data_IF_988611516961
#
_entry.id   IF_988611516961
#
_cell.length_a   1.000
_cell.length_b   1.000
_cell.length_c   1.000
_cell.angle_alpha   90.00
_cell.angle_beta   90.00
_cell.angle_gamma   90.00
#
_symmetry.space_group_name_H-M   'P 1'
#
loop_
_entity.id
_entity.type
_entity.pdbx_description
1 polymer ?
#
# COMPACT_ATOMS: atom_id res chain seq x y z
N UNK A 1 -43.30 -38.77 4.66
CA UNK A 1 -42.50 -37.94 5.98
C UNK A 1 -41.49 -37.47 5.83
N UNK A 2 -40.87 -36.28 5.87
CA UNK A 2 -40.14 -35.17 6.07
C UNK A 2 -38.87 -35.18 6.80
N UNK A 3 -37.70 -34.63 5.83
CA UNK A 3 -36.86 -34.44 6.20
C UNK A 3 -36.74 -33.39 7.31
N UNK A 4 -35.68 -33.27 8.54
CA UNK A 4 -35.47 -32.49 9.55
C UNK A 4 -34.25 -32.66 10.05
N UNK A 5 -33.04 -31.73 9.57
CA UNK A 5 -33.55 -30.29 9.70
C UNK A 5 -31.71 -29.56 10.16
N UNK A 6 -30.84 -28.95 9.18
CA UNK A 6 -29.44 -28.46 9.17
C UNK A 6 -30.25 -27.29 9.98
N UNK A 7 -29.92 -26.59 10.88
CA UNK A 7 -29.79 -25.01 11.60
C UNK A 7 -28.89 -24.40 11.35
N UNK A 8 -28.88 -22.82 10.70
CA UNK A 8 -27.89 -22.20 10.13
C UNK A 8 -26.88 -21.80 10.16
N UNK A 9 -25.25 -21.65 9.17
CA UNK A 9 -24.38 -21.49 9.71
C UNK A 9 -24.40 -19.76 9.98
N UNK A 10 -24.33 -19.33 11.23
CA UNK A 10 -23.59 -18.06 11.64
C UNK A 10 -22.42 -17.70 10.74
N UNK A 11 -22.62 -17.09 9.60
CA UNK A 11 -21.23 -16.38 8.71
C UNK A 11 -21.85 -14.65 10.27
N UNK A 12 -20.77 -15.02 10.58
CA UNK A 12 -19.81 -13.92 11.51
C UNK A 12 -19.06 -13.34 10.72
N UNK A 13 -19.61 -12.30 9.98
CA UNK A 13 -18.43 -11.60 9.19
C UNK A 13 -17.28 -10.93 10.40
N UNK A 14 -16.25 -11.13 10.03
CA UNK A 14 -14.96 -10.30 10.74
C UNK A 14 -15.11 -8.80 10.36
N UNK A 15 -15.90 -8.20 10.75
CA UNK A 15 -15.85 -6.49 10.51
C UNK A 15 -13.94 -6.36 10.40
N UNK A 16 -13.70 -6.35 9.01
CA UNK A 16 -12.77 -5.21 9.03
C UNK A 16 -12.67 -3.95 8.71
N UNK A 17 -11.95 -3.10 9.83
CA UNK A 17 -12.19 -1.81 9.90
C UNK A 17 -11.44 -0.90 8.42
N UNK A 18 -12.22 -0.89 7.31
CA UNK A 18 -12.27 0.15 6.74
C UNK A 18 -12.68 1.42 6.93
N UNK A 19 -11.36 2.00 7.97
CA UNK A 19 -11.74 3.79 7.83
C UNK A 19 -11.41 4.19 6.27
N UNK A 20 -12.32 5.06 5.99
CA UNK A 20 -12.66 5.81 5.34
C UNK A 20 -13.25 7.53 5.49
N UNK A 21 -12.49 8.09 5.76
CA UNK A 21 -12.58 9.32 5.76
C UNK A 21 -14.04 10.37 5.96
N UNK A 22 -14.08 11.24 6.99
CA UNK A 22 -14.83 12.51 6.69
C UNK A 22 -14.77 13.00 7.82
N UNK A 23 -14.16 14.22 8.04
CA UNK A 23 -14.51 15.07 9.20
C UNK A 23 -14.62 16.73 8.58
N UNK A 24 -15.70 17.29 8.27
CA UNK A 24 -15.84 18.68 8.37
C UNK A 24 -17.36 19.18 8.20
N UNK A 25 -18.19 19.12 9.27
CA UNK A 25 -19.64 20.26 9.23
C UNK A 25 -20.70 19.42 10.05
N UNK A 26 -21.06 19.68 11.14
CA UNK A 26 -22.50 20.08 11.69
C UNK A 26 -23.05 19.36 12.43
N UNK A 27 -23.28 19.17 13.69
CA UNK A 27 -23.95 18.29 14.92
C UNK A 27 -25.05 18.82 14.41
N UNK A 28 -25.70 17.64 14.41
CA UNK A 28 -27.35 17.47 14.63
C UNK A 28 -28.14 16.13 15.57
N UNK A 29 -28.80 16.49 16.35
CA UNK A 29 -29.21 16.11 17.54
C UNK A 29 -30.57 15.25 17.34
N UNK A 30 -30.38 13.71 17.47
CA UNK A 30 -31.21 12.69 17.42
C UNK A 30 -32.30 12.50 18.24
N UNK A 31 -33.18 12.84 18.30
CA UNK A 31 -34.83 12.45 19.17
C UNK A 31 -35.58 12.54 17.57
N UNK A 32 -36.53 10.77 18.01
CA UNK A 32 -37.84 10.76 17.25
C UNK A 32 -38.10 10.24 16.06
N UNK A 33 -38.02 8.85 15.94
CA UNK A 33 -38.64 8.08 15.12
C UNK A 33 -40.18 7.70 15.51
N UNK A 34 -41.16 7.50 14.90
CA UNK A 34 -42.29 6.55 15.16
C UNK A 34 -42.17 5.31 13.74
N UNK A 35 -43.19 4.50 14.59
CA UNK A 35 -42.87 3.26 13.78
C UNK A 35 -43.97 3.06 12.68
N UNK A 36 -43.63 1.93 11.78
CA UNK A 36 -44.62 1.84 10.33
C UNK A 36 -45.89 1.59 10.15
N UNK A 37 -46.80 2.09 9.41
CA UNK A 37 -47.44 1.76 8.94
C UNK A 37 -48.52 2.27 8.03
N UNK A 38 -48.63 2.48 6.67
CA UNK A 38 -49.40 3.39 5.72
C UNK A 38 -49.05 3.42 4.32
N UNK A 39 -49.38 2.50 3.61
CA UNK A 39 -49.94 2.09 2.35
C UNK A 39 -49.58 2.96 1.24
N UNK A 40 -48.64 2.22 0.27
CA UNK A 40 -49.20 2.96 -0.78
C UNK A 40 -50.38 3.58 -1.30
N UNK A 41 -50.11 5.10 -1.61
CA UNK A 41 -50.66 5.77 -2.75
C UNK A 41 -49.88 7.38 -2.73
N UNK A 42 -48.68 7.48 -3.51
CA UNK A 42 -47.70 8.39 -3.58
C UNK A 42 -47.08 8.60 -5.09
N UNK A 43 -47.30 6.98 -5.63
CA UNK A 43 -45.88 6.71 -6.97
C UNK A 43 -46.84 6.58 -7.95
N UNK A 44 -47.47 8.03 -8.25
CA UNK A 44 -48.18 8.47 -9.55
C UNK A 44 -48.80 10.22 -10.10
N UNK A 45 -47.89 10.93 -9.29
CA UNK A 45 -48.01 12.18 -9.93
C UNK A 45 -46.88 12.89 -9.74
N UNK A 46 -45.62 12.64 -10.71
CA UNK A 46 -44.58 13.56 -10.24
C UNK A 46 -43.33 13.28 -11.47
N UNK A 47 -43.88 12.07 -12.48
CA UNK A 47 -43.34 11.49 -13.70
C UNK A 47 -44.22 12.63 -14.56
N UNK A 48 -43.59 13.94 -14.92
CA UNK A 48 -43.73 14.59 -16.18
C UNK A 48 -43.75 16.29 -15.61
N UNK A 49 -42.87 16.76 -17.02
CA UNK A 49 -42.25 18.05 -17.15
C UNK A 49 -40.94 17.94 -16.45
N UNK A 50 -39.94 17.88 -17.03
CA UNK A 50 -39.56 18.69 -17.97
C UNK A 50 -38.47 18.57 -19.02
N UNK A 51 -38.81 18.32 -20.11
CA UNK A 51 -37.93 17.47 -21.26
C UNK A 51 -38.55 18.24 -22.17
N UNK A 52 -36.76 19.49 -22.67
CA UNK A 52 -37.54 20.20 -24.28
C UNK A 52 -36.20 21.68 -23.21
N UNK A 53 -34.95 21.87 -24.23
CA UNK A 53 -34.63 21.19 -25.40
C UNK A 53 -33.34 21.50 -25.36
N UNK A 54 -32.29 20.51 -25.83
CA UNK A 54 -32.28 21.12 -27.34
C UNK A 54 -31.26 19.98 -28.54
N UNK A 55 -31.76 19.99 -29.11
CA UNK A 55 -31.00 18.94 -30.05
C UNK A 55 -29.72 19.32 -30.94
N UNK A 56 -28.90 18.51 -31.04
CA UNK A 56 -27.34 18.85 -32.15
C UNK A 56 -27.22 19.88 -33.16
N UNK A 57 -26.11 19.93 -32.78
CA UNK A 57 -25.80 20.75 -34.82
C UNK A 57 -24.97 22.02 -34.58
N UNK A 58 -23.71 21.30 -35.26
CA UNK A 58 -22.54 22.61 -35.61
C UNK A 58 -21.29 22.88 -34.89
N UNK A 59 -20.55 22.22 -35.52
CA UNK A 59 -18.85 23.14 -34.70
C UNK A 59 -18.43 23.77 -36.45
N UNK A 60 -18.66 25.39 -36.07
CA UNK A 60 -17.97 25.65 -37.43
C UNK A 60 -17.19 26.79 -37.03
N UNK A 61 -15.86 27.03 -37.40
CA UNK A 61 -15.18 27.89 -37.05
C UNK A 61 -15.44 29.27 -36.57
N UNK A 62 -14.96 29.98 -35.73
CA UNK A 62 -14.66 31.45 -35.44
C UNK A 62 -14.01 31.69 -33.90
N UNK A 63 -13.38 31.85 -33.37
CA UNK A 63 -12.54 32.55 -32.57
C UNK A 63 -13.39 33.84 -32.12
N UNK A 64 -13.31 34.00 -30.68
CA UNK A 64 -12.96 34.95 -29.75
C UNK A 64 -12.84 35.31 -28.67
N UNK A 65 -11.88 35.42 -27.86
CA UNK A 65 -11.55 35.30 -26.72
C UNK A 65 -12.22 35.59 -24.89
N UNK A 66 -12.77 34.15 -24.49
CA UNK A 66 -13.24 34.26 -22.77
C UNK A 66 -12.43 33.72 -21.86
N UNK A 67 -11.56 34.32 -21.86
CA UNK A 67 -10.43 33.74 -20.20
C UNK A 67 -11.52 33.56 -19.36
N UNK A 68 -11.90 32.37 -18.39
CA UNK A 68 -12.47 32.24 -17.37
C UNK A 68 -11.54 31.78 -16.66
N UNK A 69 -11.62 32.95 -15.56
CA UNK A 69 -10.29 32.73 -14.33
C UNK A 69 -11.11 31.91 -13.41
N UNK A 70 -10.40 30.91 -13.17
CA UNK A 70 -10.90 30.08 -12.18
C UNK A 70 -10.64 28.10 -12.65
N UNK A 71 -10.14 28.08 -13.42
CA UNK A 71 -9.86 26.43 -13.69
C UNK A 71 -8.19 26.20 -13.43
N UNK A 72 -7.51 26.84 -12.51
CA UNK A 72 -6.43 27.14 -12.20
C UNK A 72 -5.67 25.92 -11.12
N UNK A 73 -6.76 25.40 -10.50
CA UNK A 73 -6.02 24.65 -8.90
C UNK A 73 -6.86 23.06 -8.92
N UNK A 74 -6.76 22.40 -10.08
CA UNK A 74 -6.49 21.13 -9.72
C UNK A 74 -5.91 20.31 -10.95
N UNK A 75 -4.26 20.70 -11.33
CA UNK A 75 -3.01 20.08 -11.99
C UNK A 75 -2.60 19.24 -11.60
N UNK A 76 -2.14 19.15 -10.02
CA UNK A 76 -2.18 17.83 -9.15
C UNK A 76 -2.61 16.84 -9.24
N UNK A 77 -3.04 15.95 -9.98
CA UNK A 77 -3.43 14.37 -10.23
C UNK A 77 -3.10 13.57 -9.27
N UNK A 78 -3.35 13.45 -8.31
CA UNK A 78 -2.66 11.83 -7.59
C UNK A 78 -2.78 11.15 -8.06
N UNK A 79 -2.30 10.67 -8.26
CA UNK A 79 -2.15 8.80 -8.59
C UNK A 79 -1.08 8.33 -7.48
N UNK A 80 -1.55 8.61 -6.38
CA UNK A 80 -1.32 7.71 -4.66
C UNK A 80 -2.22 6.82 -4.74
N UNK A 81 -2.63 5.55 -5.14
CA UNK A 81 -2.98 3.67 -5.09
C UNK A 81 -3.03 3.36 -6.09
N UNK A 82 -1.76 2.38 -5.83
CA UNK A 82 -1.96 1.04 -6.17
C UNK A 82 -2.21 0.08 -5.03
N UNK A 83 -3.08 0.12 -4.28
CA UNK A 83 -2.70 -0.82 -3.71
C UNK A 83 -2.91 -2.42 -4.07
N UNK A 84 -1.79 -2.98 -3.49
CA UNK A 84 -1.86 -4.43 -4.23
C UNK A 84 -2.56 -4.72 -3.32
N UNK A 85 -3.30 -5.42 -4.09
CA UNK A 85 -4.52 -6.16 -3.34
C UNK A 85 -3.59 -7.51 -3.24
N UNK A 86 -4.04 -7.90 -2.12
CA UNK A 86 -3.64 -9.30 -1.45
C UNK A 86 -3.93 -10.38 -2.33
N UNK A 87 -3.13 -10.59 -3.17
CA UNK A 87 -3.69 -11.86 -4.26
C UNK A 87 -2.21 -12.66 -4.93
N UNK A 88 -1.45 -12.11 -3.68
CA UNK A 88 0.16 -13.30 -3.59
C UNK A 88 -0.67 -14.62 -4.41
N UNK A 89 -1.84 -14.98 -4.19
CA UNK A 89 -2.68 -16.11 -4.23
C UNK A 89 -3.00 -16.32 -5.92
N UNK A 90 -2.90 -15.57 -6.92
CA UNK A 90 -2.71 -15.90 -8.26
C UNK A 90 -1.24 -15.80 -8.53
N UNK A 91 -1.03 -16.81 -9.74
CA UNK A 91 -0.08 -16.97 -10.85
C UNK A 91 -0.23 -15.82 -11.82
N UNK A 92 1.21 -15.02 -11.67
CA UNK A 92 1.37 -14.33 -12.69
C UNK A 92 0.28 -12.65 -12.23
N UNK A 93 0.24 -12.15 -11.24
CA UNK A 93 -0.14 -10.92 -10.55
C UNK A 93 0.61 -9.85 -11.25
N UNK A 94 2.23 -9.99 -10.82
CA UNK A 94 3.31 -8.64 -11.72
C UNK A 94 2.79 -8.53 -13.01
N UNK A 95 2.73 -9.38 -14.21
CA UNK A 95 2.40 -8.70 -15.23
C UNK A 95 0.99 -7.88 -14.97
N UNK A 96 0.29 -7.95 -14.30
CA UNK A 96 -0.75 -6.91 -14.04
C UNK A 96 -0.41 -5.86 -13.58
N UNK A 97 -0.22 -6.04 -13.13
CA UNK A 97 1.01 -4.65 -11.77
C UNK A 97 1.71 -4.00 -13.28
N UNK A 98 2.84 -4.39 -13.59
CA UNK A 98 3.78 -3.50 -14.55
C UNK A 98 2.90 -2.95 -15.71
N UNK A 99 1.37 -3.27 -16.23
CA UNK A 99 0.55 -3.40 -17.27
C UNK A 99 -0.15 -2.41 -17.06
N UNK A 100 -0.33 -2.08 -15.39
CA UNK A 100 -1.52 -0.84 -15.35
C UNK A 100 -0.14 0.25 -14.65
N UNK A 101 0.82 -0.22 -14.41
CA UNK A 101 1.82 1.43 -13.95
C UNK A 101 2.37 1.80 -15.38
N UNK A 102 2.47 1.28 -16.59
CA UNK A 102 2.60 1.88 -17.82
C UNK A 102 1.40 2.48 -18.39
N UNK A 103 0.08 1.83 -18.25
CA UNK A 103 -0.93 2.67 -18.34
C UNK A 103 -1.06 3.99 -17.62
N UNK A 104 -1.07 4.00 -16.27
CA UNK A 104 -0.75 5.25 -15.44
C UNK A 104 0.03 6.18 -15.72
N UNK A 105 1.56 5.56 -15.81
CA UNK A 105 2.55 6.61 -17.11
C UNK A 105 1.89 7.32 -18.12
N UNK A 106 1.32 6.52 -19.00
CA UNK A 106 0.81 7.47 -20.44
C UNK A 106 -0.21 8.13 -19.97
N UNK A 107 -1.36 7.80 -19.27
CA UNK A 107 -2.36 8.56 -18.50
C UNK A 107 -1.23 10.00 -18.57
N UNK A 108 -0.71 9.93 -17.01
CA UNK A 108 0.45 11.04 -16.68
C UNK A 108 0.43 11.77 -17.80
N UNK A 109 1.52 11.17 -19.04
CA UNK A 109 2.20 11.87 -19.90
C UNK A 109 1.12 12.66 -20.55
N UNK A 110 0.05 12.03 -21.65
CA UNK A 110 -1.06 12.59 -21.73
C UNK A 110 -2.30 13.51 -21.58
N UNK A 111 -2.09 13.74 -20.20
CA UNK A 111 -2.84 14.79 -19.27
C UNK A 111 -1.95 15.71 -18.95
N UNK A 112 -0.55 15.86 -19.07
CA UNK A 112 0.36 16.54 -18.73
C UNK A 112 0.35 16.80 -17.41
N UNK A 113 0.21 15.94 -16.62
CA UNK A 113 0.44 16.29 -15.18
C UNK A 113 1.84 16.94 -14.28
N UNK A 114 1.82 17.58 -13.47
CA UNK A 114 3.08 18.61 -13.36
C UNK A 114 3.65 17.71 -12.03
N UNK A 115 3.24 16.73 -11.89
CA UNK A 115 3.96 15.84 -10.87
C UNK A 115 3.38 14.29 -10.25
N UNK A 116 4.08 13.10 -10.26
CA UNK A 116 4.05 11.90 -9.69
C UNK A 116 4.71 11.30 -8.50
N UNK A 117 3.55 10.83 -7.90
CA UNK A 117 4.72 10.44 -6.24
C UNK A 117 4.64 8.80 -7.18
N UNK A 118 5.36 8.10 -7.66
CA UNK A 118 5.22 6.51 -8.04
C UNK A 118 5.76 5.89 -6.65
N UNK A 119 4.71 4.65 -6.05
CA UNK A 119 5.26 3.50 -5.02
C UNK A 119 6.18 2.32 -5.71
N UNK A 120 6.90 2.72 -6.04
CA UNK A 120 8.51 1.74 -7.11
C UNK A 120 9.19 0.89 -5.92
N UNK A 121 10.09 -0.17 -6.69
CA UNK A 121 10.75 -1.06 -6.18
C UNK A 121 12.02 -1.03 -7.29
N UNK A 122 13.11 -1.83 -6.88
CA UNK A 122 14.43 -1.90 -7.77
C UNK A 122 13.75 -2.83 -8.89
N UNK A 123 14.54 -2.77 -9.94
CA UNK A 123 14.75 -4.04 -11.06
C UNK A 123 15.84 -4.97 -10.66
N UNK A 124 15.03 -6.05 -9.71
CA UNK A 124 16.32 -6.86 -9.01
C UNK A 124 17.05 -7.39 -10.37
N UNK A 125 16.19 -8.56 -11.40
CA UNK A 125 16.70 -8.66 -12.26
C UNK A 125 17.74 -8.19 -13.03
N UNK A 126 17.25 -6.56 -13.58
CA UNK A 126 18.37 -5.70 -14.56
C UNK A 126 19.43 -5.74 -13.29
N UNK A 127 19.22 -5.27 -11.85
CA UNK A 127 20.53 -4.72 -11.14
C UNK A 127 21.29 -6.26 -10.71
N UNK A 128 20.99 -7.51 -10.77
CA UNK A 128 21.63 -8.14 -10.42
C UNK A 128 22.25 -9.18 -12.19
N UNK A 129 22.18 -8.59 -12.87
CA UNK A 129 22.05 -8.85 -14.27
C UNK A 129 21.71 -10.76 -14.86
N UNK A 130 20.51 -10.97 -13.78
CA UNK A 130 19.66 -11.93 -14.08
C UNK A 130 19.96 -13.04 -12.81
N UNK A 131 20.57 -12.97 -11.89
CA UNK A 131 21.33 -13.66 -11.22
C UNK A 131 19.44 -13.65 -9.75
N UNK A 132 19.20 -12.80 -9.48
CA UNK A 132 17.89 -12.63 -8.87
C UNK A 132 16.94 -12.37 -9.54
N UNK A 133 15.57 -12.78 -9.53
CA UNK A 133 14.12 -12.51 -9.95
C UNK A 133 13.14 -12.75 -9.05
N UNK A 134 12.67 -11.26 -8.78
CA UNK A 134 11.58 -10.70 -7.75
C UNK A 134 10.50 -10.36 -8.58
N UNK A 135 9.69 -10.81 -8.84
CA UNK A 135 8.57 -10.30 -9.75
C UNK A 135 7.76 -9.22 -9.27
N UNK A 136 7.42 -9.37 -7.82
CA UNK A 136 7.07 -7.93 -7.28
C UNK A 136 7.61 -6.60 -7.17
N UNK A 137 9.13 -6.71 -7.51
CA UNK A 137 10.51 -6.01 -7.45
C UNK A 137 10.17 -5.44 -8.76
N UNK A 138 10.40 -6.27 -9.90
CA UNK A 138 11.22 -6.22 -11.44
C UNK A 138 10.01 -5.43 -12.08
N UNK A 139 8.47 -5.51 -12.18
CA UNK A 139 7.54 -5.68 -13.05
C UNK A 139 7.41 -3.86 -12.08
N UNK A 140 7.91 -3.04 -10.80
CA UNK A 140 7.78 -1.82 -10.20
C UNK A 140 9.23 -1.42 -10.82
N UNK A 141 9.89 -1.87 -10.77
CA UNK A 141 11.04 -1.11 -11.34
C UNK A 141 11.41 -0.56 -12.86
N UNK A 142 10.62 -1.57 -13.99
CA UNK A 142 10.54 -1.29 -14.99
C UNK A 142 9.52 -0.33 -15.43
N UNK A 143 8.39 -0.14 -14.54
CA UNK A 143 7.76 0.76 -14.78
C UNK A 143 8.57 2.00 -14.21
N UNK A 144 9.47 2.32 -13.29
CA UNK A 144 9.96 3.05 -12.57
C UNK A 144 10.89 3.62 -13.92
N UNK A 145 11.19 3.03 -14.57
CA UNK A 145 12.38 3.01 -15.86
C UNK A 145 11.03 3.77 -17.25
N UNK A 146 10.24 3.05 -17.14
CA UNK A 146 9.48 3.70 -18.19
C UNK A 146 8.91 5.59 -17.97
N UNK A 147 8.44 5.57 -16.82
CA UNK A 147 7.68 7.14 -16.17
C UNK A 147 9.08 7.65 -16.72
N UNK A 148 10.28 7.43 -16.80
CA UNK A 148 11.64 8.45 -16.84
C UNK A 148 11.71 8.28 -18.46
N UNK A 149 11.65 7.42 -18.95
CA UNK A 149 11.50 7.32 -20.45
C UNK A 149 10.62 8.21 -21.18
N UNK A 150 9.84 8.24 -20.74
CA UNK A 150 8.71 9.43 -21.66
C UNK A 150 8.30 10.52 -21.39
N UNK A 151 9.43 10.68 -20.15
CA UNK A 151 9.69 11.89 -19.82
C UNK A 151 8.73 12.59 -19.01
N UNK A 152 7.54 11.82 -18.09
CA UNK A 152 6.72 12.45 -16.80
C UNK A 152 7.76 12.79 -15.74
N UNK A 153 7.68 13.93 -15.15
CA UNK A 153 7.87 14.35 -14.07
C UNK A 153 7.15 13.37 -12.88
N UNK A 154 8.36 12.78 -12.23
CA UNK A 154 8.10 11.53 -11.38
C UNK A 154 9.56 11.38 -10.03
N UNK A 155 9.03 11.14 -8.95
CA UNK A 155 9.64 10.44 -7.95
C UNK A 155 9.67 9.25 -7.15
N UNK A 156 10.15 8.56 -7.17
CA UNK A 156 9.84 7.09 -6.82
C UNK A 156 10.09 6.91 -5.39
N UNK A 157 9.16 6.30 -4.45
CA UNK A 157 9.29 6.21 -3.03
C UNK A 157 9.60 4.50 -2.98
N UNK A 158 10.60 4.07 -3.20
CA UNK A 158 10.86 2.71 -2.30
C UNK A 158 10.33 2.67 -1.05
N UNK A 159 9.09 1.60 -0.72
CA UNK A 159 9.46 1.18 0.51
C UNK A 159 9.84 -0.02 1.27
N UNK A 160 10.90 -0.08 2.05
CA UNK A 160 11.28 -1.08 2.90
C UNK A 160 10.29 -2.15 3.33
N UNK A 161 10.48 -3.24 4.34
CA UNK A 161 9.37 -4.30 4.93
C UNK A 161 9.07 -3.67 5.67
N UNK A 162 7.53 -3.56 5.76
CA UNK A 162 6.05 -3.04 6.31
C UNK A 162 6.35 -3.57 8.21
N UNK A 163 5.90 -2.78 9.25
CA UNK A 163 6.43 -2.96 10.57
C UNK A 163 5.22 -3.92 10.44
N UNK A 164 3.59 -3.88 10.00
CA UNK A 164 2.33 -4.52 9.75
C UNK A 164 2.72 -5.61 9.45
N UNK A 165 3.82 -5.69 8.85
CA UNK A 165 3.91 -7.87 8.19
C UNK A 165 4.30 -8.54 9.05
N UNK A 166 4.65 -8.06 10.69
CA UNK A 166 5.32 -9.09 11.48
C UNK A 166 3.81 -9.25 12.13
N UNK A 167 2.46 -8.74 11.93
CA UNK A 167 1.02 -9.09 12.56
C UNK A 167 0.25 -9.69 11.52
N UNK A 168 0.98 -10.10 10.29
CA UNK A 168 0.68 -11.04 9.11
C UNK A 168 1.28 -12.43 8.54
N UNK A 169 2.40 -11.50 7.49
CA UNK A 169 3.12 -12.62 6.89
C UNK A 169 4.19 -13.01 7.67
N UNK A 170 4.85 -12.57 8.70
CA UNK A 170 5.90 -12.62 9.21
C UNK A 170 5.86 -12.86 10.98
N UNK A 171 4.05 -12.89 11.38
CA UNK A 171 3.88 -13.42 12.73
C UNK A 171 4.63 -14.56 13.08
N UNK A 172 5.41 -14.22 14.33
CA UNK A 172 6.05 -15.13 14.93
C UNK A 172 4.63 -16.39 15.30
N UNK A 173 5.51 -17.56 15.14
CA UNK A 173 5.02 -19.07 15.31
C UNK A 173 5.55 -19.66 16.54
N UNK A 174 4.46 -19.75 17.11
CA UNK A 174 4.72 -20.89 18.29
C UNK A 174 6.01 -21.91 17.82
N UNK A 175 6.73 -21.78 19.43
CA UNK A 175 7.94 -22.71 19.19
C UNK A 175 7.46 -24.35 19.82
N UNK A 176 7.95 -25.55 19.42
CA UNK A 176 7.65 -26.70 20.21
C UNK A 176 7.79 -26.81 21.28
N UNK A 177 8.44 -26.38 22.21
CA UNK A 177 8.29 -26.06 23.28
C UNK A 177 7.04 -25.33 23.88
N UNK A 178 6.19 -24.74 23.36
CA UNK A 178 4.64 -24.10 23.26
C UNK A 178 4.68 -23.28 23.95
N UNK A 179 6.35 -22.65 24.81
CA UNK A 179 6.16 -21.39 25.69
C UNK A 179 7.02 -20.41 25.22
N UNK A 180 7.54 -20.47 23.88
CA UNK A 180 7.99 -19.67 23.59
C UNK A 180 7.58 -19.56 21.54
N UNK A 181 8.29 -18.40 20.82
CA UNK A 181 7.95 -18.19 19.55
C UNK A 181 8.88 -18.00 18.70
N UNK A 182 9.05 -18.14 17.80
CA UNK A 182 10.15 -17.96 16.21
C UNK A 182 9.66 -16.78 15.20
N UNK A 183 10.74 -16.26 15.25
CA UNK A 183 10.56 -15.32 13.99
C UNK A 183 11.17 -15.88 12.56
N UNK A 184 10.38 -15.61 11.53
CA UNK A 184 11.26 -16.77 10.62
C UNK A 184 11.25 -15.55 9.60
N UNK A 185 12.56 -14.70 9.53
CA UNK A 185 13.08 -13.63 8.77
C UNK A 185 14.63 -14.05 7.97
N UNK A 186 14.08 -14.58 6.85
CA UNK A 186 15.60 -14.86 6.09
C UNK A 186 17.10 -13.23 5.74
N UNK A 187 17.05 -12.61 7.10
CA UNK A 187 17.81 -11.82 6.80
C UNK A 187 19.63 -12.45 7.40
N UNK A 188 19.32 -13.28 7.57
CA UNK A 188 20.84 -13.66 8.38
C UNK A 188 21.57 -12.34 9.45
N UNK A 189 22.69 -12.34 9.39
CA UNK A 189 23.45 -11.20 10.08
C UNK A 189 23.01 -10.02 9.30
N UNK A 190 22.69 -9.73 8.41
CA UNK A 190 22.73 -8.29 7.58
C UNK A 190 21.49 -8.19 7.89
N UNK A 191 21.44 -6.66 8.52
CA UNK A 191 20.27 -6.01 8.73
C UNK A 191 19.15 -5.33 7.74
N UNK A 192 17.95 -5.85 8.16
CA UNK A 192 17.03 -5.11 6.88
C UNK A 192 16.17 -3.60 7.22
N UNK A 193 16.15 -2.95 6.49
CA UNK A 193 15.38 -1.86 6.45
C UNK A 193 13.37 -2.07 6.90
N UNK A 194 13.41 -1.51 7.76
CA UNK A 194 11.62 -1.24 7.93
C UNK A 194 11.56 0.09 8.19
N UNK A 195 10.05 0.11 7.83
CA UNK A 195 9.32 1.64 8.08
C UNK A 195 7.58 1.07 8.48
N UNK A 196 7.02 1.95 9.26
CA UNK A 196 5.44 1.99 9.50
C UNK A 196 4.96 2.11 8.17
N UNK A 197 3.95 1.49 7.50
CA UNK A 197 3.31 1.89 6.12
C UNK A 197 2.47 2.90 6.23
N UNK A 198 1.88 3.25 7.42
CA UNK A 198 0.98 4.42 8.18
C UNK A 198 1.81 5.80 8.18
N UNK A 199 2.93 5.86 8.05
CA UNK A 199 4.07 7.12 8.52
C UNK A 199 4.29 7.50 6.66
N UNK A 200 3.63 6.71 5.87
CA UNK A 200 3.92 7.41 4.40
C UNK A 200 3.87 8.51 3.87
N UNK A 201 2.23 8.74 4.41
CA UNK A 201 1.43 10.23 4.24
C UNK A 201 2.48 11.24 3.79
N UNK A 202 2.65 11.54 5.64
CA UNK A 202 4.02 12.74 5.55
C UNK A 202 4.82 12.53 4.05
N UNK A 203 5.71 11.90 4.47
CA UNK A 203 6.66 11.80 3.79
C UNK A 203 6.25 11.96 1.83
N UNK A 204 5.21 11.69 1.47
CA UNK A 204 4.25 12.00 0.24
C UNK A 204 4.17 13.48 0.01
N UNK A 205 3.80 13.94 0.94
CA UNK A 205 2.86 15.33 1.26
C UNK A 205 4.16 16.26 1.01
N UNK A 206 5.35 16.23 1.84
CA UNK A 206 6.98 16.55 1.39
C UNK A 206 7.02 17.04 0.26
N UNK A 207 7.13 15.27 0.05
CA UNK A 207 7.80 16.04 -2.16
C UNK A 207 6.39 16.43 -2.41
N UNK A 208 5.49 16.36 -2.46
CA UNK A 208 4.48 17.41 -3.30
C UNK A 208 4.73 19.08 -3.47
N UNK A 209 4.99 19.06 -1.28
CA UNK A 209 5.44 20.32 -1.51
C UNK A 209 6.33 21.37 -2.25
N UNK A 210 7.56 20.59 -2.89
CA UNK A 210 8.66 20.86 -3.34
C UNK A 210 9.15 19.69 -4.22
N UNK A 211 7.80 19.77 -5.76
CA UNK A 211 8.38 18.68 -6.61
C UNK A 211 9.79 18.66 -7.23
N UNK A 212 10.37 19.80 -7.31
CA UNK A 212 11.90 20.51 -8.18
C UNK A 212 12.34 20.13 -7.62
N UNK A 213 13.02 19.44 -6.42
CA UNK A 213 13.79 19.22 -5.65
C UNK A 213 13.88 17.58 -5.64
N UNK A 214 13.15 17.03 -6.15
CA UNK A 214 12.57 15.41 -6.49
C UNK A 214 12.81 14.59 -7.30
N UNK A 215 12.14 15.55 -8.18
CA UNK A 215 11.62 15.00 -9.59
C UNK A 215 13.32 14.16 -9.73
N UNK A 216 12.84 12.90 -11.04
CA UNK A 216 13.85 11.99 -11.22
C UNK A 216 14.66 11.20 -10.01
N UNK A 217 14.36 11.27 -8.85
CA UNK A 217 15.12 10.58 -7.64
C UNK A 217 13.83 9.66 -7.79
N UNK A 218 15.05 8.45 -6.83
CA UNK A 218 14.22 7.35 -5.70
C UNK A 218 14.59 7.07 -5.13
N UNK A 219 14.01 7.28 -4.17
CA UNK A 219 14.07 7.37 -2.89
C UNK A 219 13.65 6.38 -1.52
N UNK A 220 14.59 5.23 -1.68
CA UNK A 220 14.79 4.40 -0.42
C UNK A 220 14.16 4.77 0.91
N UNK A 221 13.33 4.84 1.30
CA UNK A 221 12.28 4.50 2.88
C UNK A 221 13.20 3.62 4.07
N UNK A 222 13.30 4.46 5.15
CA UNK A 222 13.64 3.92 6.21
C UNK A 222 13.58 4.49 7.55
N UNK A 223 13.37 3.98 8.74
CA UNK A 223 13.28 4.61 9.87
C UNK A 223 14.33 3.88 10.41
N UNK A 224 14.45 2.50 10.17
CA UNK A 224 15.96 1.92 11.23
C UNK A 224 15.85 0.79 10.39
N UNK A 225 17.16 0.31 11.03
CA UNK A 225 17.86 -1.45 9.61
C UNK A 225 17.76 -2.23 11.05
N UNK A 226 16.85 -3.60 11.06
CA UNK A 226 17.50 -4.83 12.05
C UNK A 226 18.14 -5.82 11.18
N UNK A 227 18.88 -6.31 12.62
CA UNK A 227 18.87 -8.34 12.08
C UNK A 227 17.39 -8.82 12.03
N UNK A 228 17.31 -9.91 11.89
CA UNK A 228 16.38 -11.21 12.92
C UNK A 228 16.44 -11.00 14.06
N UNK A 229 17.74 -11.45 14.76
CA UNK A 229 18.22 -11.70 16.08
C UNK A 229 17.33 -10.16 16.91
N UNK A 230 17.77 -8.73 16.56
CA UNK A 230 17.53 -7.48 16.81
C UNK A 230 15.71 -7.45 16.64
N UNK A 231 15.39 -7.79 15.90
CA UNK A 231 13.54 -7.68 15.74
C UNK A 231 13.18 -8.71 16.36
N UNK A 232 13.59 -9.96 16.92
CA UNK A 232 12.87 -10.65 18.14
C UNK A 232 13.12 -10.14 19.31
N UNK A 233 14.55 -9.70 19.61
CA UNK A 233 14.42 -8.97 20.75
C UNK A 233 13.64 -8.10 21.33
N UNK A 234 13.63 -6.86 20.18
CA UNK A 234 12.34 -5.80 20.58
C UNK A 234 10.95 -6.46 20.33
N UNK A 235 10.39 -7.38 19.59
CA UNK A 235 9.35 -8.24 20.09
C UNK A 235 9.37 -8.96 21.17
N UNK A 236 10.23 -9.23 21.74
CA UNK A 236 10.19 -10.01 23.29
C UNK A 236 10.52 -8.99 23.86
N UNK A 237 10.96 -7.91 24.15
CA UNK A 237 10.95 -6.81 25.01
C UNK A 237 9.00 -6.01 25.00
N UNK A 238 8.55 -5.92 24.18
CA UNK A 238 7.20 -5.34 23.53
C UNK A 238 5.67 -5.82 24.20
N UNK A 239 6.36 -7.41 23.64
CA UNK A 239 5.21 -8.35 23.25
C UNK A 239 4.88 -9.02 24.88
N UNK A 240 6.08 -9.03 25.80
CA UNK A 240 6.21 -9.99 26.96
C UNK A 240 6.07 -11.13 26.71
N UNK A 241 6.33 -11.76 25.51
CA UNK A 241 6.88 -13.07 25.18
C UNK A 241 8.13 -13.47 24.75
N UNK A 242 8.62 -14.54 25.16
CA UNK A 242 10.22 -15.11 24.48
C UNK A 242 9.57 -15.33 22.89
N UNK A 243 10.67 -14.13 22.25
CA UNK A 243 10.85 -14.75 20.72
C UNK A 243 11.50 -14.47 20.28
N UNK A 244 12.16 -16.02 19.79
CA UNK A 244 13.78 -16.38 18.66
C UNK A 244 13.68 -15.85 17.48
N UNK A 245 15.21 -15.92 16.90
CA UNK A 245 15.18 -15.90 15.52
C UNK A 245 15.33 -17.38 15.34
N UNK A 246 14.66 -17.46 14.41
CA UNK A 246 14.82 -19.16 13.73
C UNK A 246 15.71 -19.02 13.10
N UNK A 247 16.49 -18.58 12.52
CA UNK A 247 18.33 -18.62 11.99
C UNK A 247 17.61 -19.28 10.60
N UNK A 248 16.43 -18.70 10.18
CA UNK A 248 16.16 -19.62 8.74
C UNK A 248 16.71 -19.01 7.70
N UNK A 249 17.53 -19.73 6.68
CA UNK A 249 17.71 -19.38 5.59
C UNK A 249 17.22 -18.62 4.24
N UNK A 250 17.29 -18.02 3.72
CA UNK A 250 16.23 -18.15 2.07
C UNK A 250 16.47 -19.09 1.25
N UNK A 251 17.22 -20.06 1.12
CA UNK A 251 17.47 -21.36 0.94
C UNK A 251 16.49 -22.25 1.61
N UNK A 252 15.94 -22.19 2.32
CA UNK A 252 15.00 -22.66 3.67
C UNK A 252 13.27 -21.91 3.51
N UNK A 253 13.38 -20.83 3.14
CA UNK A 253 12.11 -19.95 2.58
C UNK A 253 11.81 -20.16 1.24
N UNK A 254 12.14 -20.77 0.28
CA UNK A 254 11.75 -21.28 -1.01
C UNK A 254 11.28 -22.43 -1.04
N UNK A 255 12.10 -23.37 -0.07
CA UNK A 255 11.37 -24.53 0.03
C UNK A 255 9.85 -24.88 1.00
N UNK A 256 9.50 -23.74 1.60
CA UNK A 256 8.26 -23.62 2.23
C UNK A 256 6.72 -24.22 0.84
N UNK A 257 6.80 -23.97 0.27
CA UNK A 257 6.28 -24.77 -0.81
C UNK A 257 5.02 -23.57 -1.52
N UNK A 258 4.36 -22.49 -0.56
CA UNK A 258 3.74 -21.39 -0.98
C UNK A 258 3.89 -20.18 -1.95
N UNK A 259 2.48 -20.08 -3.03
CA UNK A 259 2.98 -19.69 -3.86
C UNK A 259 3.48 -18.15 -3.78
N UNK A 260 4.86 -17.75 -4.22
CA UNK A 260 5.29 -16.65 -3.81
C UNK A 260 6.55 -17.15 -3.20
N UNK A 261 6.87 -18.20 -2.85
CA UNK A 261 8.40 -18.63 -1.84
C UNK A 261 9.15 -18.13 -2.33
N UNK A 262 9.84 -18.59 -3.39
CA UNK A 262 11.26 -18.06 -4.46
C UNK A 262 11.26 -16.64 -4.64
N UNK A 263 9.79 -16.14 -4.89
CA UNK A 263 9.90 -14.77 -4.88
C UNK A 263 10.42 -13.58 -3.75
N UNK A 264 9.92 -14.35 -2.84
CA UNK A 264 10.29 -13.71 -1.08
C UNK A 264 11.49 -14.17 -0.58
N UNK A 265 11.83 -15.45 -1.66
CA UNK A 265 13.15 -16.13 -1.07
C UNK A 265 14.40 -15.03 -1.79
N UNK A 266 14.03 -14.68 -2.92
CA UNK A 266 14.61 -13.83 -3.95
C UNK A 266 15.10 -12.20 -3.39
N UNK A 267 13.63 -11.76 -2.28
CA UNK A 267 13.55 -10.27 -1.92
C UNK A 267 14.54 -10.53 -0.80
N UNK A 268 14.95 -11.50 -0.03
CA UNK A 268 15.65 -11.42 1.19
C UNK A 268 17.06 -11.73 0.70
N UNK A 269 17.50 -12.13 -0.44
CA UNK A 269 19.06 -12.35 -1.12
C UNK A 269 19.60 -11.28 -1.26
N UNK A 270 18.25 -10.07 -2.25
CA UNK A 270 18.47 -8.81 -2.78
C UNK A 270 18.67 -7.83 -1.06
N UNK A 271 17.93 -8.08 -0.13
CA UNK A 271 18.48 -7.38 1.34
C UNK A 271 19.64 -7.46 1.48
N UNK A 272 19.95 -8.56 1.12
CA UNK A 272 21.32 -8.71 1.78
C UNK A 272 22.28 -8.05 1.17
N UNK A 273 22.27 -7.58 0.09
CA UNK A 273 22.83 -7.09 -1.20
C UNK A 273 22.48 -5.23 -0.38
N UNK A 274 21.86 -5.36 0.36
CA UNK A 274 21.64 -4.14 1.52
C UNK A 274 21.45 -2.46 0.42
N UNK A 275 19.96 -2.99 -0.07
CA UNK A 275 19.60 -1.89 -1.35
C UNK A 275 19.52 -0.25 -0.59
N UNK A 276 19.58 0.79 -0.87
CA UNK A 276 19.63 1.92 -0.90
C UNK A 276 18.79 2.43 -0.20
N UNK A 277 18.73 2.51 1.17
CA UNK A 277 17.54 3.38 1.57
C UNK A 277 18.41 3.93 2.63
N UNK A 278 17.76 5.55 2.92
CA UNK A 278 18.32 6.58 3.11
C UNK A 278 17.18 7.02 4.65
N UNK A 279 17.81 6.66 5.63
CA UNK A 279 16.64 7.03 7.29
C UNK A 279 16.94 8.59 7.17
N UNK A 280 18.36 9.34 7.10
CA UNK A 280 18.16 10.67 7.12
C UNK A 280 17.48 11.09 6.31
N UNK A 281 17.19 11.16 4.90
CA UNK A 281 16.03 11.53 4.13
C UNK A 281 14.70 11.24 4.15
N UNK A 282 14.66 10.16 4.91
CA UNK A 282 13.09 9.86 5.36
C UNK A 282 12.82 10.46 6.57
N UNK A 283 13.69 10.87 7.59
CA UNK A 283 13.24 11.48 8.97
C UNK A 283 13.47 12.79 8.29
N UNK A 284 13.70 13.31 7.72
CA UNK A 284 13.82 14.99 7.00
C UNK A 284 12.67 15.03 6.41
N UNK A 285 12.23 14.26 5.46
CA UNK A 285 10.48 13.86 5.01
C UNK A 285 9.34 13.97 5.74
N UNK A 286 9.24 13.01 6.94
CA UNK A 286 8.49 12.90 7.88
C UNK A 286 9.45 12.61 9.52
N UNK A 287 9.68 13.33 9.83
CA UNK A 287 10.50 13.39 11.49
C UNK A 287 9.53 12.66 12.40
N UNK A 288 8.44 12.64 12.12
CA UNK A 288 7.17 11.78 13.14
C UNK A 288 7.41 10.22 12.91
N UNK A 289 7.86 9.82 11.97
CA UNK A 289 8.12 8.74 11.46
C UNK A 289 8.47 7.92 11.98
N UNK A 290 8.18 6.64 12.55
CA UNK A 290 8.24 5.70 13.94
C UNK A 290 9.72 4.76 13.74
N UNK A 291 10.67 4.92 14.24
CA UNK A 291 11.55 3.76 14.70
C UNK A 291 10.86 2.77 14.83
N UNK A 292 11.24 1.00 14.78
CA UNK A 292 10.56 0.25 15.13
C UNK A 292 10.18 -0.37 16.33
N UNK A 293 11.35 0.66 17.80
CA UNK A 293 11.03 0.25 18.96
C UNK A 293 9.84 1.08 19.31
N UNK A 294 9.81 2.54 18.75
CA UNK A 294 8.81 3.14 19.07
C UNK A 294 6.71 2.80 18.36
N UNK A 295 7.20 2.31 17.05
CA UNK A 295 5.95 1.12 16.36
C UNK A 295 5.03 0.16 17.45
N UNK A 296 6.27 -0.90 17.64
CA UNK A 296 6.37 -2.22 19.03
C UNK A 296 5.51 -1.46 20.10
N UNK A 297 5.97 -0.18 20.82
CA UNK A 297 5.28 0.79 22.14
C UNK A 297 4.28 1.00 21.65
N UNK A 298 3.64 1.39 20.57
CA UNK A 298 2.25 1.51 20.01
C UNK A 298 1.29 0.87 19.71
N UNK A 299 2.15 -0.58 18.78
CA UNK A 299 1.41 -1.54 18.70
C UNK A 299 1.47 -3.15 19.10
N UNK A 300 2.12 -3.18 20.59
CA UNK A 300 2.19 -4.19 20.77
C UNK A 300 0.82 -4.69 21.67
N UNK A 301 -0.62 -3.97 21.86
CA UNK A 301 -1.46 -5.16 21.83
C UNK A 301 -2.36 -5.66 20.57
N UNK A 302 -1.97 -5.36 19.65
CA UNK A 302 -2.12 -6.13 18.13
C UNK A 302 -1.47 -7.27 17.77
N UNK A 303 -0.13 -7.53 18.59
CA UNK A 303 0.26 -8.82 18.82
C UNK A 303 -0.97 -10.12 19.91
N UNK A 304 -1.91 -9.38 19.96
CA UNK A 304 -2.31 -10.22 21.44
C UNK A 304 -2.71 -12.03 20.93
N UNK A 305 -2.12 -12.00 19.56
CA UNK A 305 -2.03 -13.66 19.08
C UNK A 305 -1.10 -14.90 19.83
N UNK A 306 -0.20 -13.86 20.06
CA UNK A 306 0.89 -14.48 21.02
C UNK A 306 0.63 -14.50 22.41
#
# INVERSE_FOLDING_TARGET
MRLSGCPPRSCRSNRIYTNSLCTCLGRANPERMPSPAGARRSQLRRRRSFCRHFRIGGYSRGSSDAVLPGAALCRSLWTAFVPFSSSWRRRNWWWFSEAQGKLLADLAKRLGLHYVVYSGLENVKKLTAGRLAAAHFDGKGEVEEYFRDIGVPMTSVRLPCYFENFLSHFLPQKAPDGESYFLSLPTGDVPMDGMSVSDLGPVVLSLLKMPEKYIGQNIGLSTCRHTAEEYAALLTKHTHKVVHDAKMTPEDYEKLGFPGAQDLANMFRFYALRPNHDIELTLRLNPKALTLDQWLEQHKGDFALL
#
